data_IF_015003914501
#
_entry.id   IF_015003914501
#
_cell.length_a   1.000
_cell.length_b   1.000
_cell.length_c   1.000
_cell.angle_alpha   90.00
_cell.angle_beta   90.00
_cell.angle_gamma   90.00
#
_symmetry.space_group_name_H-M   'P 1'
#
loop_
_entity.id
_entity.type
_entity.pdbx_description
1 polymer ?
#
# COMPACT_ATOMS: atom_id res chain seq x y z
N UNK A 1 -9.19 8.95 5.24
CA UNK A 1 -7.79 9.18 5.44
C UNK A 1 -7.52 8.84 7.30
N UNK A 2 -8.07 8.54 7.76
CA UNK A 2 -7.60 8.46 9.06
C UNK A 2 -6.88 6.69 9.54
N UNK A 3 -7.15 5.73 8.37
CA UNK A 3 -6.91 4.38 8.60
C UNK A 3 -5.76 4.48 7.81
N UNK A 4 -5.78 5.64 6.53
CA UNK A 4 -4.46 5.35 5.52
C UNK A 4 -3.24 5.94 6.80
N UNK A 5 -3.29 6.51 7.68
CA UNK A 5 -2.33 7.06 8.54
C UNK A 5 -2.33 6.48 9.68
N UNK A 6 -3.65 5.49 10.37
CA UNK A 6 -3.51 4.54 11.31
C UNK A 6 -2.61 2.91 11.01
N UNK A 7 -2.68 2.83 9.48
CA UNK A 7 -1.87 1.51 8.75
C UNK A 7 -0.46 1.85 9.02
N UNK A 8 0.08 3.23 7.82
CA UNK A 8 1.46 4.12 7.96
C UNK A 8 1.89 4.11 9.21
N UNK A 9 1.27 4.12 10.45
CA UNK A 9 1.57 4.32 11.63
C UNK A 9 2.44 2.68 12.02
N UNK A 10 1.59 2.20 12.21
CA UNK A 10 1.48 0.29 12.15
C UNK A 10 3.07 -0.62 11.76
N UNK A 11 3.05 0.06 10.14
CA UNK A 11 3.58 -0.29 9.25
C UNK A 11 5.13 0.24 9.47
N UNK A 12 5.46 1.68 10.14
CA UNK A 12 6.21 2.02 10.59
C UNK A 12 6.88 1.74 12.19
N UNK A 13 6.01 0.80 13.02
CA UNK A 13 7.12 -0.24 13.95
C UNK A 13 7.60 -0.85 13.62
N UNK A 14 6.66 -2.38 12.81
CA UNK A 14 7.64 -3.54 12.53
C UNK A 14 9.23 -3.44 12.15
N UNK A 15 9.85 -2.66 11.59
CA UNK A 15 10.71 -2.21 11.44
C UNK A 15 12.17 -2.35 12.90
N UNK A 16 11.07 -1.80 13.90
CA UNK A 16 11.97 -1.75 15.44
C UNK A 16 12.47 -3.66 15.87
N UNK A 17 11.57 -4.36 15.02
CA UNK A 17 11.56 -5.88 16.00
C UNK A 17 12.54 -6.36 14.74
N UNK A 18 12.85 -5.86 14.04
CA UNK A 18 14.33 -6.44 13.08
C UNK A 18 13.71 -7.43 11.74
N UNK A 19 14.26 -8.42 11.89
CA UNK A 19 13.99 -9.01 10.93
C UNK A 19 13.08 -10.15 11.14
N UNK A 20 12.11 -10.01 12.77
CA UNK A 20 10.53 -10.40 12.67
C UNK A 20 9.63 -9.45 12.19
N UNK A 21 9.88 -8.19 12.41
CA UNK A 21 8.92 -7.63 11.76
C UNK A 21 8.60 -7.58 10.31
N UNK A 22 10.25 -7.45 9.99
CA UNK A 22 10.30 -7.11 8.07
C UNK A 22 9.35 -8.50 7.71
N UNK A 23 9.54 -10.00 8.10
CA UNK A 23 8.51 -10.95 7.94
C UNK A 23 7.03 -10.89 7.91
N UNK A 24 6.75 -10.19 8.98
CA UNK A 24 5.21 -9.91 9.36
C UNK A 24 4.68 -8.37 8.26
N UNK A 25 5.63 -7.87 7.97
CA UNK A 25 5.26 -7.13 6.78
C UNK A 25 4.72 -7.73 5.37
N UNK A 26 6.12 -8.55 5.48
CA UNK A 26 6.01 -9.82 3.75
C UNK A 26 4.45 -10.19 3.87
N UNK A 27 4.50 -11.14 5.24
CA UNK A 27 2.94 -11.98 5.53
C UNK A 27 1.66 -11.51 5.31
N UNK A 28 1.58 -9.91 6.38
CA UNK A 28 0.14 -9.29 6.13
C UNK A 28 -0.02 -8.51 4.66
N UNK A 29 0.87 -8.18 3.88
CA UNK A 29 0.68 -7.81 2.63
C UNK A 29 0.99 -8.82 1.16
N UNK A 30 1.48 -10.08 1.71
CA UNK A 30 1.54 -10.63 1.04
C UNK A 30 2.17 -10.61 -0.30
N UNK A 31 4.05 -10.19 0.42
CA UNK A 31 5.01 -10.17 -0.80
C UNK A 31 5.46 -11.18 -1.48
N UNK A 32 5.88 -10.85 -2.74
CA UNK A 32 5.88 -12.33 -3.42
C UNK A 32 7.65 -12.98 -3.03
N UNK A 33 8.37 -11.68 -2.46
CA UNK A 33 9.97 -11.49 -1.94
C UNK A 33 9.56 -10.85 -0.68
N UNK A 34 10.03 -11.51 0.24
CA UNK A 34 9.79 -11.64 1.76
C UNK A 34 10.92 -10.02 2.20
N UNK A 35 10.91 -8.82 3.10
CA UNK A 35 11.79 -8.06 2.95
C UNK A 35 13.24 -8.88 3.94
N UNK A 36 14.28 -8.88 3.50
CA UNK A 36 15.18 -9.08 4.27
C UNK A 36 16.10 -7.87 5.19
N UNK A 37 16.18 -7.06 4.16
CA UNK A 37 16.59 -5.36 4.73
C UNK A 37 16.68 -4.28 4.77
N UNK A 38 16.99 -3.37 5.26
CA UNK A 38 15.95 -1.58 5.79
C UNK A 38 16.08 -1.34 4.18
N UNK A 39 16.82 -1.26 3.53
CA UNK A 39 16.79 -1.47 2.16
C UNK A 39 15.55 -1.55 1.22
N UNK A 40 14.66 -2.78 1.37
CA UNK A 40 13.89 -3.22 0.97
C UNK A 40 12.62 -2.84 1.45
N UNK A 41 12.64 -2.80 2.77
CA UNK A 41 10.98 -1.66 3.64
C UNK A 41 11.05 -0.34 2.74
N UNK A 42 12.43 0.43 2.75
CA UNK A 42 12.27 1.86 2.81
C UNK A 42 11.64 1.69 0.70
N UNK A 43 12.22 1.07 -0.06
CA UNK A 43 11.04 0.46 -1.20
C UNK A 43 10.02 0.11 -1.33
N UNK A 44 9.90 -0.38 -0.67
CA UNK A 44 8.57 -1.05 0.12
C UNK A 44 7.22 0.21 0.03
N UNK A 45 7.61 0.93 1.38
CA UNK A 45 7.20 2.38 1.49
C UNK A 45 7.06 2.91 -0.14
N UNK A 46 8.31 3.68 -0.45
CA UNK A 46 8.16 4.34 -1.74
C UNK A 46 6.60 3.41 -2.75
N UNK A 47 6.92 1.84 -3.05
CA UNK A 47 6.10 1.24 -3.67
C UNK A 47 4.59 1.82 -3.08
N UNK A 48 4.32 1.54 -1.65
CA UNK A 48 2.97 1.86 -1.31
C UNK A 48 2.56 3.51 -1.70
N UNK A 49 3.44 4.10 -1.60
CA UNK A 49 2.76 5.95 -1.99
C UNK A 49 2.86 5.63 -3.21
N UNK A 50 3.47 5.35 -4.58
CA UNK A 50 3.57 5.11 -5.49
C UNK A 50 1.98 4.80 -6.39
N UNK A 51 1.07 3.64 -5.50
CA UNK A 51 0.15 3.32 -5.43
C UNK A 51 -1.06 4.26 -5.19
N UNK A 52 -0.99 4.94 -4.25
CA UNK A 52 -1.88 6.21 -3.56
C UNK A 52 -1.59 7.55 -5.25
N UNK A 53 -0.54 7.52 -5.26
CA UNK A 53 -0.37 8.41 -6.47
C UNK A 53 -1.08 7.85 -7.92
N UNK A 54 -0.95 6.61 -8.17
CA UNK A 54 -1.46 6.32 -9.26
C UNK A 54 -2.91 6.24 -9.62
N UNK A 55 -3.31 5.74 -8.27
CA UNK A 55 -4.69 6.34 -8.61
C UNK A 55 -5.44 7.70 -8.18
N UNK A 56 -4.51 8.53 -7.74
CA UNK A 56 -4.83 9.76 -7.89
C UNK A 56 -4.95 10.42 -9.06
N UNK A 57 -3.62 9.91 -9.97
CA UNK A 57 -3.43 10.59 -10.79
C UNK A 57 -4.10 9.69 -12.39
N UNK A 58 -4.81 8.23 -12.31
CA UNK A 58 -6.08 7.97 -12.90
C UNK A 58 -7.55 8.15 -11.94
N UNK A 59 -7.85 9.12 -11.53
CA UNK A 59 -9.24 9.25 -10.67
C UNK A 59 -10.12 9.88 -11.83
N UNK A 60 -10.58 8.89 -12.61
CA UNK A 60 -11.15 9.04 -13.89
C UNK A 60 -12.73 8.88 -13.53
N UNK A 61 -13.90 9.19 -14.30
CA UNK A 61 -15.25 9.11 -14.08
C UNK A 61 -15.49 7.50 -14.35
N UNK A 62 -14.62 7.34 -15.35
CA UNK A 62 -14.78 5.61 -16.38
C UNK A 62 -13.27 4.75 -15.79
N UNK A 63 -13.66 3.89 -16.50
CA UNK A 63 -12.09 2.73 -16.70
C UNK A 63 -11.28 3.20 -17.48
N UNK A 64 -10.14 3.48 -16.97
CA UNK A 64 -8.94 3.78 -17.46
C UNK A 64 -7.74 3.16 -17.47
N UNK A 65 -6.75 2.82 -18.43
CA UNK A 65 -6.01 1.48 -19.23
C UNK A 65 -4.71 2.12 -19.21
N UNK A 66 -3.79 3.11 -19.01
CA UNK A 66 -2.88 4.16 -19.26
C UNK A 66 -1.45 3.71 -17.97
N UNK A 67 -1.93 3.60 -17.15
CA UNK A 67 -0.85 3.41 -16.01
C UNK A 67 -1.63 1.82 -15.58
N UNK A 68 -2.12 0.92 -16.17
CA UNK A 68 -2.82 -0.36 -15.30
C UNK A 68 -4.29 -0.24 -15.91
N UNK A 69 -4.68 -1.62 -15.20
CA UNK A 69 -6.43 -1.34 -15.13
C UNK A 69 -6.85 -0.73 -14.42
N UNK A 70 -7.10 0.30 -14.43
CA UNK A 70 -8.36 1.29 -12.94
C UNK A 70 -9.46 1.30 -13.20
N UNK A 71 -10.38 0.71 -12.25
CA UNK A 71 -11.85 0.85 -12.70
C UNK A 71 -12.35 2.70 -12.39
N UNK A 72 -13.61 2.82 -12.89
CA UNK A 72 -14.50 4.19 -12.46
C UNK A 72 -14.14 5.15 -10.97
N UNK A 73 -13.66 5.73 -10.76
CA UNK A 73 -13.51 6.57 -9.18
C UNK A 73 -12.37 5.71 -8.57
N UNK A 74 -11.10 5.04 -8.95
CA UNK A 74 -10.44 4.33 -8.23
C UNK A 74 -10.28 5.06 -7.12
N UNK A 75 -10.14 6.45 -6.40
CA UNK A 75 -9.80 7.11 -5.38
C UNK A 75 -10.21 6.38 -4.17
N UNK A 76 -11.81 6.85 -5.04
CA UNK A 76 -13.16 5.95 -3.91
C UNK A 76 -13.17 4.76 -3.86
N UNK A 77 -13.24 3.69 -4.82
CA UNK A 77 -13.06 2.19 -4.86
C UNK A 77 -11.66 1.87 -3.47
N UNK A 78 -10.52 2.50 -3.53
CA UNK A 78 -9.31 2.15 -2.86
C UNK A 78 -9.95 2.73 -1.26
N UNK A 79 -10.39 4.05 -1.25
CA UNK A 79 -10.62 4.01 0.41
C UNK A 79 -11.49 3.49 1.06
N UNK A 80 -13.13 2.82 -0.10
CA UNK A 80 -13.90 1.98 -0.04
C UNK A 80 -13.31 0.72 1.30
N UNK A 81 -12.59 -0.24 -0.43
CA UNK A 81 -12.18 -1.35 0.04
C UNK A 81 -11.19 -1.08 1.25
N UNK A 82 -10.17 0.36 1.55
CA UNK A 82 -9.84 0.07 3.14
C UNK A 82 -10.59 0.08 4.16
N UNK A 83 -12.09 0.89 4.08
CA UNK A 83 -12.94 1.07 5.21
C UNK A 83 -13.51 -0.26 5.68
N UNK A 84 -13.85 -1.20 4.23
CA UNK A 84 -14.64 -2.31 4.30
C UNK A 84 -13.47 -3.52 5.30
N UNK A 85 -12.08 -3.34 4.97
CA UNK A 85 -11.06 -4.23 5.32
C UNK A 85 -10.92 -4.32 7.00
N UNK A 86 -11.96 -5.35 7.53
CA UNK A 86 -11.84 -5.91 8.75
C UNK A 86 -10.62 -6.54 9.18
#
# INVERSE_FOLDING_TARGET
ENQVRAASRQIQKWPAEGASGLRDISRALHLCKPLALNKDYDHFLRWIRNSYVSAAMMDYPYPATIMGNFPAFPVIVMCSRLLNAT
#
